data_IF_517608433372
#
_entry.id   IF_517608433372
#
_cell.length_a   1.000
_cell.length_b   1.000
_cell.length_c   1.000
_cell.angle_alpha   90.00
_cell.angle_beta   90.00
_cell.angle_gamma   90.00
#
_symmetry.space_group_name_H-M   'P 1'
#
loop_
_entity.id
_entity.type
_entity.pdbx_description
1 polymer ?
#
# COMPACT_ATOMS: atom_id res chain seq x y z
N UNK A 1 -56.34 -5.79 1.77
CA UNK A 1 -54.84 -5.47 1.58
C UNK A 1 -54.28 -6.35 2.58
N UNK A 2 -53.78 -7.32 2.36
CA UNK A 2 -53.44 -7.91 3.71
C UNK A 2 -51.32 -7.40 3.14
N UNK A 3 -51.12 -6.93 4.26
CA UNK A 3 -49.98 -6.00 4.20
C UNK A 3 -48.78 -7.66 4.58
N UNK A 4 -48.15 -8.23 3.77
CA UNK A 4 -47.43 -9.49 3.29
C UNK A 4 -46.48 -9.62 4.57
N UNK A 5 -46.93 -8.95 5.94
CA UNK A 5 -45.72 -8.54 6.75
C UNK A 5 -44.44 -9.84 7.10
N UNK A 6 -44.02 -10.53 6.31
CA UNK A 6 -42.80 -11.50 6.40
C UNK A 6 -41.29 -10.68 5.71
N UNK A 7 -41.16 -10.84 7.05
CA UNK A 7 -38.88 -10.29 7.06
C UNK A 7 -38.77 -10.16 5.66
N UNK A 8 -38.04 -8.90 5.07
CA UNK A 8 -37.16 -9.03 3.58
C UNK A 8 -36.27 -9.91 3.99
N UNK A 9 -35.57 -10.58 5.27
CA UNK A 9 -34.66 -11.64 5.43
C UNK A 9 -34.90 -12.60 6.73
N UNK A 10 -34.60 -13.35 6.52
CA UNK A 10 -34.32 -14.07 8.04
C UNK A 10 -33.32 -13.80 8.62
N UNK A 11 -33.13 -13.80 9.73
CA UNK A 11 -31.93 -13.39 10.81
C UNK A 11 -30.98 -13.90 10.46
N UNK A 12 -30.95 -15.25 10.39
CA UNK A 12 -29.46 -16.12 10.05
C UNK A 12 -28.95 -15.97 9.41
N UNK A 13 -29.73 -15.48 7.94
CA UNK A 13 -29.08 -15.20 6.86
C UNK A 13 -28.25 -13.92 6.36
N UNK A 14 -29.44 -12.47 7.08
CA UNK A 14 -29.25 -11.57 6.96
C UNK A 14 -27.35 -11.58 7.96
N UNK A 15 -27.61 -11.87 8.92
CA UNK A 15 -26.47 -12.17 10.02
C UNK A 15 -25.23 -12.39 9.15
N UNK A 16 -25.52 -13.49 8.54
CA UNK A 16 -24.46 -14.06 7.88
C UNK A 16 -24.05 -13.50 6.43
N UNK A 17 -24.80 -12.53 5.65
CA UNK A 17 -24.69 -11.59 5.06
C UNK A 17 -23.25 -10.51 5.52
N UNK A 18 -23.75 -9.98 6.45
CA UNK A 18 -23.33 -8.94 7.65
C UNK A 18 -21.64 -9.24 7.93
N UNK A 19 -21.93 -10.81 8.00
CA UNK A 19 -20.36 -11.17 8.98
C UNK A 19 -19.47 -10.61 7.77
N UNK A 20 -19.67 -11.24 6.26
CA UNK A 20 -19.18 -11.56 5.23
C UNK A 20 -18.61 -10.14 4.49
N UNK A 21 -19.34 -8.86 4.36
CA UNK A 21 -19.32 -7.80 4.33
C UNK A 21 -18.27 -7.27 5.43
N UNK A 22 -17.81 -7.72 6.52
CA UNK A 22 -16.78 -7.02 7.50
C UNK A 22 -15.24 -8.13 7.23
N UNK A 23 -15.64 -9.41 7.27
CA UNK A 23 -14.85 -10.45 6.80
C UNK A 23 -13.68 -9.82 5.22
N UNK A 24 -14.95 -10.06 4.42
CA UNK A 24 -14.53 -9.54 3.19
C UNK A 24 -13.30 -8.69 3.01
N UNK A 25 -13.36 -7.55 4.26
CA UNK A 25 -11.80 -6.32 3.97
C UNK A 25 -10.65 -7.14 4.59
N UNK A 26 -10.69 -8.42 4.51
CA UNK A 26 -9.07 -9.02 4.72
C UNK A 26 -9.28 -10.40 3.60
N UNK A 27 -10.37 -10.44 2.95
CA UNK A 27 -10.20 -11.69 1.96
C UNK A 27 -9.16 -10.79 0.81
N UNK A 28 -8.72 -12.05 -0.46
CA UNK A 28 -8.54 -11.46 -1.14
C UNK A 28 -8.64 -12.84 -2.49
N UNK A 29 -9.55 -12.28 -3.65
CA UNK A 29 -9.99 -10.96 -3.76
C UNK A 29 -11.10 -10.42 -3.36
N UNK A 30 -10.96 -9.38 -2.79
CA UNK A 30 -11.97 -8.82 -1.97
C UNK A 30 -13.63 -8.62 -2.03
N UNK A 31 -14.04 -8.95 -1.10
CA UNK A 31 -15.94 -9.31 -0.83
C UNK A 31 -16.35 -10.34 -1.51
N UNK A 32 -15.23 -10.93 -1.87
CA UNK A 32 -15.87 -12.36 -3.06
C UNK A 32 -16.63 -13.17 -2.22
N UNK A 33 -16.66 -13.40 -1.32
CA UNK A 33 -17.28 -14.10 -0.13
C UNK A 33 -19.05 -13.65 0.17
N UNK A 34 -18.97 -12.37 -0.03
CA UNK A 34 -19.98 -11.61 0.42
C UNK A 34 -20.64 -11.13 -0.84
N UNK A 35 -20.17 -11.00 -2.28
CA UNK A 35 -20.76 -11.20 -3.74
C UNK A 35 -21.00 -12.52 -3.85
N UNK A 36 -20.64 -13.57 -3.56
CA UNK A 36 -21.52 -15.11 -3.50
C UNK A 36 -22.22 -15.43 -3.13
N UNK A 37 -22.86 -14.97 -2.23
CA UNK A 37 -23.72 -15.31 -1.22
C UNK A 37 -24.43 -14.09 -1.31
N UNK A 38 -24.64 -12.96 -1.63
CA UNK A 38 -25.19 -11.57 -2.15
C UNK A 38 -26.05 -12.38 -3.71
N UNK A 39 -24.86 -12.79 -4.52
CA UNK A 39 -25.69 -13.23 -5.55
C UNK A 39 -26.59 -14.56 -5.48
N UNK A 40 -26.68 -15.70 -4.52
CA UNK A 40 -27.09 -16.70 -4.22
C UNK A 40 -28.70 -16.49 -3.99
N UNK A 41 -28.93 -15.37 -2.64
CA UNK A 41 -29.62 -14.93 -1.87
C UNK A 41 -30.23 -14.27 -3.04
N UNK A 42 -29.91 -13.34 -4.18
CA UNK A 42 -31.02 -12.88 -5.22
C UNK A 42 -30.97 -13.26 -6.17
N UNK A 43 -30.82 -14.63 -6.24
CA UNK A 43 -31.16 -15.41 -7.26
C UNK A 43 -30.64 -14.72 -8.51
N UNK A 44 -29.47 -14.46 -8.35
CA UNK A 44 -28.65 -13.64 -9.46
C UNK A 44 -27.23 -14.33 -10.42
N UNK A 45 -27.17 -14.16 -11.39
CA UNK A 45 -26.37 -14.47 -12.27
C UNK A 45 -24.99 -13.56 -12.59
N UNK A 46 -25.09 -12.23 -11.92
CA UNK A 46 -23.90 -11.82 -12.26
C UNK A 46 -24.19 -10.65 -10.38
N UNK A 47 -23.21 -10.42 -9.91
CA UNK A 47 -23.16 -9.29 -9.04
C UNK A 47 -21.95 -8.38 -8.85
N UNK A 48 -22.01 -7.44 -9.23
CA UNK A 48 -20.43 -6.40 -9.36
C UNK A 48 -20.53 -5.26 -8.30
N UNK A 49 -19.72 -4.81 -7.44
CA UNK A 49 -19.48 -4.57 -6.68
C UNK A 49 -18.31 -3.06 -7.29
N UNK A 50 -18.23 -1.45 -7.81
CA UNK A 50 -17.35 -1.10 -7.84
C UNK A 50 -17.56 0.41 -6.72
N UNK A 51 -15.89 0.47 -6.90
CA UNK A 51 -15.49 1.24 -5.66
C UNK A 51 -15.30 2.85 -6.26
N UNK A 52 -15.35 3.69 -8.05
CA UNK A 52 -14.88 4.16 -8.19
C UNK A 52 -16.00 4.37 -9.32
N UNK A 53 -16.43 5.44 -9.86
CA UNK A 53 -16.81 5.68 -11.53
C UNK A 53 -15.48 5.18 -12.30
N UNK A 54 -15.67 4.59 -13.71
CA UNK A 54 -14.96 4.26 -14.28
C UNK A 54 -14.43 5.47 -15.42
N UNK A 55 -13.02 6.42 -15.27
CA UNK A 55 -13.00 7.02 -15.80
C UNK A 55 -12.28 6.28 -17.41
N UNK A 56 -12.47 7.55 -18.19
CA UNK A 56 -11.64 7.11 -19.77
C UNK A 56 -10.27 6.58 -19.35
N UNK A 57 -9.72 5.52 -19.31
CA UNK A 57 -8.49 4.97 -19.28
C UNK A 57 -8.50 3.85 -18.04
N UNK A 58 -9.49 4.23 -16.84
CA UNK A 58 -9.21 3.77 -15.72
C UNK A 58 -10.78 3.35 -14.94
N UNK A 59 -10.91 1.70 -15.29
CA UNK A 59 -12.21 1.23 -15.22
C UNK A 59 -12.45 1.41 -13.35
N UNK A 60 -12.10 1.90 -12.65
CA UNK A 60 -12.08 1.90 -11.34
C UNK A 60 -11.94 0.28 -10.40
N UNK A 61 -12.45 0.15 -9.17
CA UNK A 61 -11.77 -0.99 -8.97
C UNK A 61 -13.42 -1.70 -9.10
N UNK A 62 -12.93 -2.51 -9.66
CA UNK A 62 -14.27 -3.98 -10.13
C UNK A 62 -13.85 -5.14 -9.42
N UNK A 63 -14.79 -5.19 -8.47
CA UNK A 63 -15.53 -6.54 -7.87
C UNK A 63 -16.41 -6.99 -8.31
N UNK A 64 -16.32 -8.36 -8.54
CA UNK A 64 -17.56 -9.35 -9.49
C UNK A 64 -17.65 -10.63 -8.49
N UNK A 65 -18.63 -11.15 -8.98
CA UNK A 65 -18.94 -12.94 -8.96
C UNK A 65 -20.19 -13.04 -10.01
N UNK A 66 -19.91 -14.65 -10.39
CA UNK A 66 -20.96 -14.91 -11.48
C UNK A 66 -20.33 -14.04 -12.88
N UNK A 67 -19.28 -13.35 -13.45
CA UNK A 67 -18.77 -13.47 -14.78
C UNK A 67 -17.96 -14.90 -15.27
N UNK A 68 -18.80 -14.99 -16.53
CA UNK A 68 -17.96 -15.86 -17.25
C UNK A 68 -15.90 -15.60 -17.24
N UNK A 69 -15.39 -17.13 -17.29
CA UNK A 69 -13.83 -16.99 -17.54
C UNK A 69 -13.27 -15.95 -18.48
N UNK A 70 -14.24 -16.21 -19.73
CA UNK A 70 -13.97 -15.50 -21.16
C UNK A 70 -13.94 -13.93 -20.85
N UNK A 71 -14.54 -13.42 -19.85
CA UNK A 71 -14.18 -12.04 -19.41
C UNK A 71 -13.83 -11.13 -17.87
N UNK A 72 -13.69 -12.30 -17.58
CA UNK A 72 -12.54 -12.43 -16.16
C UNK A 72 -11.05 -11.81 -16.44
N UNK A 73 -10.06 -12.26 -17.58
CA UNK A 73 -8.89 -11.93 -17.96
C UNK A 73 -9.06 -10.93 -19.21
N UNK A 74 -10.18 -10.01 -19.38
CA UNK A 74 -9.94 -8.85 -20.46
C UNK A 74 -9.38 -7.82 -19.84
N UNK A 75 -8.47 -7.03 -20.34
CA UNK A 75 -7.92 -5.73 -19.51
C UNK A 75 -9.07 -4.79 -20.27
N UNK A 76 -9.58 -4.70 -21.51
CA UNK A 76 -10.68 -4.07 -21.78
C UNK A 76 -11.74 -4.82 -21.70
N UNK A 77 -12.58 -4.48 -20.67
CA UNK A 77 -13.60 -4.71 -20.73
C UNK A 77 -14.83 -3.84 -21.49
N UNK A 78 -15.80 -4.60 -22.65
CA UNK A 78 -16.45 -3.64 -23.53
C UNK A 78 -17.30 -2.26 -22.90
N UNK A 79 -17.18 -2.72 -21.52
CA UNK A 79 -18.02 -1.59 -20.86
C UNK A 79 -17.19 -0.51 -20.76
N UNK A 80 -15.71 -0.41 -20.72
CA UNK A 80 -15.30 0.69 -20.21
C UNK A 80 -14.54 1.22 -21.35
N UNK A 81 -14.70 0.45 -22.85
CA UNK A 81 -14.24 1.36 -23.83
C UNK A 81 -15.60 2.83 -24.12
N UNK A 82 -16.30 3.12 -23.15
CA UNK A 82 -16.94 4.28 -23.45
C UNK A 82 -18.35 3.89 -23.76
N UNK A 83 -18.63 2.99 -23.46
CA UNK A 83 -20.19 2.60 -23.24
C UNK A 83 -20.67 2.71 -21.95
N UNK A 84 -20.15 2.86 -21.12
CA UNK A 84 -20.59 3.90 -19.72
C UNK A 84 -21.45 4.93 -20.24
N UNK A 85 -21.09 5.86 -21.12
CA UNK A 85 -21.69 7.13 -21.47
C UNK A 85 -23.00 6.50 -22.01
N UNK A 86 -23.36 5.57 -22.24
CA UNK A 86 -25.12 5.57 -22.90
C UNK A 86 -25.61 4.36 -22.06
N UNK A 87 -24.92 4.09 -20.55
CA UNK A 87 -25.79 3.66 -19.82
C UNK A 87 -26.86 4.21 -19.18
N UNK A 88 -28.37 4.35 -19.13
CA UNK A 88 -29.13 4.50 -18.73
C UNK A 88 -29.02 4.70 -16.76
N UNK A 89 -28.40 3.62 -16.77
CA UNK A 89 -28.13 2.72 -15.31
C UNK A 89 -27.21 3.95 -14.35
N UNK A 90 -26.64 5.25 -15.32
CA UNK A 90 -25.24 5.53 -14.68
C UNK A 90 -25.68 6.63 -13.96
N UNK A 91 -25.27 6.91 -12.80
CA UNK A 91 -25.62 8.12 -11.86
C UNK A 91 -27.05 7.96 -10.85
N UNK A 92 -27.25 6.83 -10.36
CA UNK A 92 -28.51 6.94 -9.73
C UNK A 92 -28.59 8.27 -8.69
N UNK A 93 -29.94 8.23 -7.97
CA UNK A 93 -29.97 8.82 -6.93
C UNK A 93 -29.08 7.90 -5.60
N UNK A 94 -28.60 9.24 -4.84
CA UNK A 94 -27.77 7.97 -4.07
C UNK A 94 -28.81 7.17 -2.95
N UNK A 95 -28.47 5.95 -2.78
CA UNK A 95 -28.53 5.29 -1.53
C UNK A 95 -30.29 5.09 -2.29
N UNK A 96 -30.56 5.12 -3.40
CA UNK A 96 -31.91 4.44 -3.59
C UNK A 96 -31.88 3.30 -4.64
N UNK A 97 -32.78 2.32 -4.16
CA UNK A 97 -32.32 0.80 -4.78
C UNK A 97 -33.19 1.18 -6.18
N UNK A 98 -33.08 1.23 -7.17
CA UNK A 98 -33.72 1.39 -8.25
C UNK A 98 -33.84 0.19 -9.02
N UNK A 99 -34.34 0.03 -10.11
CA UNK A 99 -34.65 -1.20 -11.12
C UNK A 99 -34.49 -0.54 -12.38
N UNK A 100 -34.28 -1.17 -13.52
CA UNK A 100 -33.60 -0.32 -15.12
C UNK A 100 -34.94 -0.41 -15.67
N UNK A 101 -35.87 -1.65 -15.02
CA UNK A 101 -37.11 -1.36 -15.81
C UNK A 101 -38.07 0.28 -15.15
N UNK A 102 -37.50 0.84 -13.81
CA UNK A 102 -38.45 2.04 -13.75
C UNK A 102 -37.80 2.89 -14.49
N UNK A 103 -36.96 3.04 -15.24
CA UNK A 103 -35.95 4.06 -15.48
C UNK A 103 -36.68 3.98 -17.64
N UNK A 104 -36.38 2.86 -17.81
CA UNK A 104 -36.37 3.04 -19.80
C UNK A 104 -37.50 1.01 -19.38
N UNK A 105 -38.60 1.56 -20.27
CA UNK A 105 -39.64 0.36 -20.78
C UNK A 105 -38.92 -0.60 -20.95
N UNK A 106 -39.16 -2.33 -20.98
CA UNK A 106 -38.41 -2.93 -21.78
C UNK A 106 -38.35 -2.81 -23.22
N UNK A 107 -39.30 -2.73 -23.85
CA UNK A 107 -39.55 -2.75 -25.11
C UNK A 107 -38.87 -1.70 -25.65
N UNK A 108 -37.87 -0.64 -25.02
CA UNK A 108 -37.15 0.44 -25.00
C UNK A 108 -35.81 -0.35 -25.39
N UNK A 109 -35.71 -1.17 -23.79
CA UNK A 109 -34.40 -1.26 -23.54
C UNK A 109 -34.28 -2.61 -25.02
N UNK A 110 -34.58 -3.23 -24.82
CA UNK A 110 -34.60 -4.52 -26.16
C UNK A 110 -34.21 -3.86 -27.16
N UNK A 111 -34.33 -2.95 -27.40
CA UNK A 111 -33.93 -1.91 -28.79
C UNK A 111 -32.63 -1.10 -28.64
N UNK A 112 -32.66 -0.97 -27.74
CA UNK A 112 -31.27 0.35 -27.62
C UNK A 112 -30.01 -0.59 -27.60
N UNK A 113 -29.08 0.37 -28.19
CA UNK A 113 -27.53 -0.06 -28.60
C UNK A 113 -27.10 -0.69 -27.34
N UNK A 114 -27.08 -0.09 -26.08
CA UNK A 114 -26.96 -0.85 -24.92
C UNK A 114 -27.10 -2.00 -24.94
N UNK A 115 -28.17 -2.31 -24.76
CA UNK A 115 -28.84 -3.97 -24.48
C UNK A 115 -27.61 -4.74 -25.35
N UNK A 116 -27.86 -4.44 -26.82
CA UNK A 116 -28.21 -5.26 -28.08
C UNK A 116 -25.78 -5.71 -27.68
N UNK A 117 -25.58 -4.46 -27.42
CA UNK A 117 -23.56 -4.70 -27.31
C UNK A 117 -23.22 -5.03 -25.47
N UNK A 118 -24.11 -4.66 -24.86
CA UNK A 118 -23.59 -4.90 -23.46
C UNK A 118 -24.05 -5.78 -22.49
N UNK A 119 -25.78 -5.78 -22.45
CA UNK A 119 -26.24 -6.88 -22.15
C UNK A 119 -26.67 -7.97 -22.51
N UNK A 120 -27.24 -8.25 -24.13
CA UNK A 120 -27.41 -9.26 -24.78
C UNK A 120 -26.26 -10.59 -24.61
N UNK A 121 -24.86 -10.00 -24.92
CA UNK A 121 -24.35 -11.27 -24.99
C UNK A 121 -23.94 -11.85 -23.46
N UNK A 122 -24.39 -11.21 -22.74
CA UNK A 122 -23.74 -11.66 -21.01
C UNK A 122 -25.35 -12.58 -20.78
N UNK A 123 -26.06 -12.28 -21.04
CA UNK A 123 -27.54 -12.58 -20.81
C UNK A 123 -27.91 -12.02 -19.16
N UNK A 124 -28.11 -10.72 -20.02
CA UNK A 124 -28.78 -9.55 -19.05
C UNK A 124 -29.86 -9.15 -19.33
N UNK A 125 -30.85 -8.97 -18.01
CA UNK A 125 -32.41 -8.19 -18.71
C UNK A 125 -32.60 -7.48 -17.45
N UNK A 126 -32.66 -8.00 -16.60
CA UNK A 126 -33.35 -7.63 -15.06
C UNK A 126 -31.51 -7.15 -14.27
N UNK A 127 -31.97 -5.60 -13.99
CA UNK A 127 -31.04 -4.92 -13.40
C UNK A 127 -31.55 -4.49 -12.05
N UNK A 128 -31.04 -4.45 -10.40
CA UNK A 128 -30.97 -3.81 -9.70
C UNK A 128 -29.88 -3.17 -9.12
N UNK A 129 -29.89 -2.48 -9.12
CA UNK A 129 -28.54 -1.32 -8.42
C UNK A 129 -29.41 -0.02 -7.69
N UNK A 130 -27.84 0.24 -6.78
CA UNK A 130 -27.88 1.77 -6.25
C UNK A 130 -26.56 2.19 -5.92
N UNK A 131 -26.28 3.29 -6.07
CA UNK A 131 -25.33 3.95 -6.23
C UNK A 131 -25.36 4.63 -4.64
N UNK A 132 -23.99 4.83 -4.18
CA UNK A 132 -24.03 5.06 -2.17
C UNK A 132 -22.62 6.12 -2.82
N UNK A 133 -23.03 7.38 -2.51
CA UNK A 133 -22.27 8.59 -2.22
C UNK A 133 -21.00 8.55 -0.82
N UNK A 134 -20.17 8.05 -1.06
CA UNK A 134 -19.61 7.64 0.74
C UNK A 134 -18.35 9.16 0.54
N UNK A 135 -18.22 9.28 2.27
CA UNK A 135 -17.08 10.65 2.46
C UNK A 135 -16.50 10.36 1.37
N UNK A 136 -15.34 11.03 1.29
CA UNK A 136 -13.85 11.88 0.73
C UNK A 136 -14.62 11.40 -0.73
N UNK A 137 -15.69 11.95 -1.21
CA UNK A 137 -15.82 11.50 -2.83
C UNK A 137 -15.60 10.55 -3.25
N UNK A 138 -15.87 9.31 -2.31
CA UNK A 138 -15.86 7.73 -3.10
C UNK A 138 -17.75 7.72 -3.31
N UNK A 139 -17.24 7.06 -4.49
CA UNK A 139 -18.89 6.82 -5.38
C UNK A 139 -18.32 5.18 -5.70
N UNK A 140 -19.98 4.72 -4.63
CA UNK A 140 -19.94 3.45 -5.06
C UNK A 140 -21.12 2.77 -5.55
N UNK A 141 -20.86 1.50 -6.37
CA UNK A 141 -21.96 1.29 -7.47
C UNK A 141 -22.45 -0.03 -6.79
N UNK A 142 -23.42 -0.51 -6.58
CA UNK A 142 -24.00 -2.42 -6.14
C UNK A 142 -24.48 -2.48 -7.50
N UNK A 143 -24.34 -3.19 -8.29
CA UNK A 143 -25.08 -4.00 -9.88
C UNK A 143 -25.49 -5.36 -9.83
N UNK A 144 -26.88 -5.84 -9.27
CA UNK A 144 -27.59 -7.13 -9.18
C UNK A 144 -28.18 -7.61 -10.59
N UNK A 145 -27.81 -8.40 -11.20
CA UNK A 145 -28.30 -8.77 -12.49
C UNK A 145 -29.11 -10.20 -12.56
N UNK A 146 -29.86 -10.39 -13.50
CA UNK A 146 -30.44 -11.30 -13.90
C UNK A 146 -31.17 -12.12 -15.00
N UNK A 147 -30.80 -13.00 -15.63
CA UNK A 147 -30.96 -13.55 -17.14
C UNK A 147 -32.11 -13.01 -17.45
N UNK A 148 -32.49 -13.20 -18.91
CA UNK A 148 -33.61 -13.03 -19.52
C UNK A 148 -34.93 -14.00 -18.67
N UNK A 149 -34.78 -15.24 -18.83
CA UNK A 149 -35.61 -16.12 -18.73
C UNK A 149 -35.99 -15.79 -16.76
N UNK A 150 -35.35 -15.33 -15.83
CA UNK A 150 -35.61 -14.85 -14.63
C UNK A 150 -36.46 -14.03 -14.32
N UNK A 151 -36.95 -13.88 -12.93
CA UNK A 151 -38.27 -13.15 -12.45
C UNK A 151 -37.58 -11.38 -12.37
N UNK A 152 -38.17 -10.39 -12.75
CA UNK A 152 -37.83 -9.11 -12.59
C UNK A 152 -38.04 -9.18 -10.61
N UNK A 153 -36.88 -8.12 -10.67
CA UNK A 153 -36.45 -7.57 -8.99
C UNK A 153 -38.00 -7.25 -8.89
N UNK A 154 -38.21 -7.78 -6.95
CA UNK A 154 -39.57 -7.17 -6.56
C UNK A 154 -39.15 -6.19 -5.60
N UNK A 155 -40.71 -5.51 -4.96
CA UNK A 155 -40.18 -5.06 -3.61
C UNK A 155 -39.47 -5.24 -2.35
N UNK A 156 -40.03 -6.88 -2.26
CA UNK A 156 -39.04 -7.37 -1.61
C UNK A 156 -37.40 -7.72 -1.74
N UNK A 157 -36.93 -7.65 -2.94
CA UNK A 157 -35.37 -7.71 -3.19
C UNK A 157 -34.93 -6.32 -3.19
N UNK A 158 -35.54 -5.59 -3.09
CA UNK A 158 -35.11 -3.80 -3.02
C UNK A 158 -35.16 -3.40 -1.74
N UNK A 159 -35.72 -4.05 -0.52
CA UNK A 159 -35.79 -3.94 0.87
C UNK A 159 -34.62 -4.70 1.15
N UNK A 160 -34.62 -6.13 1.14
CA UNK A 160 -33.18 -6.58 0.98
C UNK A 160 -32.05 -6.20 1.07
N UNK A 161 -31.66 -5.16 -0.42
CA UNK A 161 -30.35 -4.15 -0.47
C UNK A 161 -30.56 -3.13 0.27
N UNK A 162 -31.57 -2.50 0.25
CA UNK A 162 -31.61 -0.98 1.69
C UNK A 162 -31.21 -1.29 2.74
N UNK A 163 -31.64 -2.36 3.10
CA UNK A 163 -30.78 -3.14 4.56
C UNK A 163 -29.48 -3.03 4.78
N UNK A 164 -28.67 -3.63 3.64
CA UNK A 164 -27.72 -3.68 3.55
C UNK A 164 -26.20 -2.39 3.31
N UNK A 165 -27.37 -1.19 2.84
CA UNK A 165 -26.74 -0.07 2.23
C UNK A 165 -25.73 0.21 3.37
N UNK A 166 -26.66 0.73 4.57
CA UNK A 166 -25.32 1.05 6.21
C UNK A 166 -24.46 0.24 6.16
N UNK A 167 -24.39 -0.81 6.12
CA UNK A 167 -23.36 -1.85 6.29
C UNK A 167 -22.58 -1.56 5.73
N UNK A 168 -22.91 -1.15 4.27
CA UNK A 168 -21.51 -1.27 2.78
C UNK A 168 -21.45 -0.24 3.12
N UNK A 169 -21.90 1.38 3.52
CA UNK A 169 -21.53 2.48 3.76
C UNK A 169 -20.69 2.78 4.97
N UNK A 170 -20.83 1.85 6.36
CA UNK A 170 -19.70 1.67 7.03
C UNK A 170 -18.08 1.02 6.56
N UNK A 171 -18.57 -0.15 6.16
CA UNK A 171 -17.29 -0.82 5.70
C UNK A 171 -16.66 -0.65 4.89
N UNK A 172 -16.93 0.23 3.61
CA UNK A 172 -16.11 0.54 2.78
C UNK A 172 -15.31 1.80 2.99
N UNK A 173 -15.41 2.78 3.98
CA UNK A 173 -14.53 3.80 4.03
C UNK A 173 -13.23 3.17 5.20
N UNK A 174 -13.83 2.11 5.90
CA UNK A 174 -12.98 1.91 6.76
C UNK A 174 -11.83 0.70 5.73
N UNK A 175 -12.41 0.61 4.80
CA UNK A 175 -11.29 -0.07 4.22
C UNK A 175 -10.70 0.57 3.47
N UNK A 176 -11.00 2.19 3.11
CA UNK A 176 -10.49 3.21 2.42
C UNK A 176 -9.17 3.56 3.19
N UNK A 177 -9.85 3.85 5.01
CA UNK A 177 -8.74 4.26 6.19
C UNK A 177 -7.76 2.95 5.82
N UNK A 178 -8.10 1.95 6.22
CA UNK A 178 -6.93 0.54 6.04
C UNK A 178 -5.83 0.75 4.95
N UNK A 179 -6.63 1.04 4.00
CA UNK A 179 -5.36 1.42 2.63
C UNK A 179 -4.59 2.15 2.87
N UNK A 180 -5.00 3.89 3.09
CA UNK A 180 -4.38 4.37 3.10
C UNK A 180 -3.38 4.47 4.43
N UNK A 181 -3.69 3.96 5.51
CA UNK A 181 -2.33 3.77 6.70
C UNK A 181 -1.75 2.97 6.49
N UNK A 182 -1.88 1.49 5.19
CA UNK A 182 -1.13 0.84 4.53
C UNK A 182 -0.15 1.95 3.24
N UNK A 183 -0.72 2.47 2.72
CA UNK A 183 0.03 3.07 1.87
C UNK A 183 1.00 4.24 2.44
N UNK A 184 0.52 4.73 3.34
CA UNK A 184 1.52 5.61 3.85
C UNK A 184 2.64 5.08 4.98
N UNK A 185 2.46 3.67 5.07
CA UNK A 185 3.58 3.23 6.00
C UNK A 185 4.18 2.12 5.08
N UNK A 186 3.69 1.69 3.45
CA UNK A 186 4.43 1.38 2.89
C UNK A 186 5.46 2.61 2.18
N UNK A 187 4.89 3.40 1.93
CA UNK A 187 5.77 5.16 1.44
C UNK A 187 7.19 4.93 2.40
N UNK A 188 6.50 4.95 4.06
CA UNK A 188 7.95 5.32 5.08
C UNK A 188 8.28 4.54 4.98
N UNK A 189 8.28 2.93 4.71
CA UNK A 189 9.35 1.62 4.97
C UNK A 189 10.29 2.02 3.77
N UNK A 190 9.55 2.46 2.96
CA UNK A 190 10.45 2.58 1.20
C UNK A 190 11.03 4.03 1.51
N UNK A 191 10.86 4.76 2.05
CA UNK A 191 12.11 6.11 2.75
C UNK A 191 12.76 5.65 3.45
N UNK A 192 12.63 4.69 4.34
CA UNK A 192 13.23 4.72 5.36
C UNK A 192 14.57 3.77 4.96
N UNK A 193 13.98 2.65 3.76
CA UNK A 193 15.08 1.57 3.20
C UNK A 193 15.79 2.44 2.27
N UNK A 194 15.66 3.48 1.56
CA UNK A 194 16.26 4.41 1.00
C UNK A 194 17.62 5.14 1.64
N UNK A 195 17.44 5.14 2.74
CA UNK A 195 18.55 5.93 3.66
C UNK A 195 19.30 4.78 4.03
N UNK A 196 19.10 3.80 3.45
CA UNK A 196 20.16 2.60 3.57
C UNK A 196 20.48 2.22 5.32
N UNK A 197 19.35 2.53 5.72
CA UNK A 197 18.98 1.95 7.63
C UNK A 197 18.46 0.56 7.64
N UNK A 198 18.93 -0.16 8.32
CA UNK A 198 18.03 -1.15 8.60
C UNK A 198 17.39 -1.11 10.16
N UNK A 199 15.85 -1.31 10.03
CA UNK A 199 15.01 -1.26 11.08
C UNK A 199 14.38 -2.76 11.33
N UNK A 200 14.44 -2.53 12.39
CA UNK A 200 14.09 -3.99 13.43
C UNK A 200 13.14 -3.65 14.63
N UNK A 201 11.56 -4.35 14.64
CA UNK A 201 11.18 -3.50 15.17
C UNK A 201 10.89 -4.83 16.24
N UNK A 202 10.77 -5.00 17.74
CA UNK A 202 10.35 -6.10 18.55
C UNK A 202 9.68 -5.80 19.61
N UNK A 203 8.96 -7.14 20.05
CA UNK A 203 8.24 -7.04 21.01
C UNK A 203 8.55 -6.92 22.24
N UNK A 204 8.07 -7.34 23.77
CA UNK A 204 8.51 -7.03 24.85
C UNK A 204 8.91 -8.85 25.09
N UNK A 205 9.01 -9.79 24.14
CA UNK A 205 9.49 -10.70 24.42
C UNK A 205 10.99 -11.33 23.33
N UNK A 206 10.89 -10.48 23.28
CA UNK A 206 12.30 -9.77 22.26
C UNK A 206 12.37 -10.59 20.88
N UNK A 207 10.97 -10.83 19.95
CA UNK A 207 10.59 -11.29 19.13
C UNK A 207 10.51 -10.31 18.21
N UNK A 208 10.98 -10.48 16.98
CA UNK A 208 11.15 -9.82 15.59
C UNK A 208 9.03 -9.63 15.38
N UNK A 209 8.83 -8.68 15.24
CA UNK A 209 7.56 -7.87 14.55
C UNK A 209 7.26 -7.92 13.24
N UNK A 210 8.29 -6.61 13.09
CA UNK A 210 8.53 -6.21 11.69
C UNK A 210 9.92 -6.29 11.33
N UNK A 211 10.41 -6.15 9.82
CA UNK A 211 12.02 -6.10 9.62
C UNK A 211 11.93 -5.17 8.00
N UNK A 212 12.17 -3.96 7.97
CA UNK A 212 12.66 -3.70 6.80
C UNK A 212 13.80 -4.40 5.42
N UNK A 213 13.65 -4.58 4.12
CA UNK A 213 14.70 -5.11 3.48
C UNK A 213 16.12 -4.89 3.83
N UNK A 214 16.23 -3.59 4.12
CA UNK A 214 17.94 -3.33 4.71
C UNK A 214 18.13 -4.17 5.69
N UNK A 215 17.37 -4.40 6.65
CA UNK A 215 17.91 -5.51 7.77
C UNK A 215 18.15 -6.59 7.58
N UNK A 216 16.51 -7.16 6.80
CA UNK A 216 17.15 -8.16 6.05
C UNK A 216 17.96 -9.04 5.49
N UNK A 217 18.04 -8.20 4.75
CA UNK A 217 19.69 -8.31 3.87
C UNK A 217 20.77 -8.21 5.01
N UNK A 218 21.24 -7.57 5.81
CA UNK A 218 22.63 -7.45 6.88
C UNK A 218 22.44 -8.67 7.75
N UNK A 219 21.00 -8.77 8.19
CA UNK A 219 20.68 -10.49 8.43
C UNK A 219 21.30 -11.26 8.07
N UNK A 220 20.90 -11.90 6.70
CA UNK A 220 20.90 -12.79 5.81
C UNK A 220 22.84 -12.84 5.73
N UNK A 221 22.84 -11.81 5.47
CA UNK A 221 24.62 -11.69 5.77
C UNK A 221 25.57 -12.98 6.52
N UNK A 222 24.47 -12.40 7.64
CA UNK A 222 25.43 -13.76 8.86
C UNK A 222 27.05 -12.84 9.08
N UNK A 223 27.25 -11.75 8.94
CA UNK A 223 27.96 -11.05 9.69
C UNK A 223 27.98 -9.96 10.57
N UNK A 224 28.31 -10.73 11.83
CA UNK A 224 28.10 -9.49 13.21
C UNK A 224 26.92 -9.78 14.04
N UNK A 225 25.91 -9.64 12.95
CA UNK A 225 24.33 -10.23 13.41
C UNK A 225 23.68 -11.35 12.61
N UNK A 226 22.85 -11.87 13.37
CA UNK A 226 21.90 -13.29 12.62
C UNK A 226 20.27 -13.02 13.68
N UNK A 227 19.55 -13.75 13.00
CA UNK A 227 18.28 -13.94 13.17
C UNK A 227 17.87 -15.86 13.44
N UNK A 228 17.67 -15.87 14.34
CA UNK A 228 16.88 -17.36 14.85
C UNK A 228 15.79 -17.45 15.44
N UNK A 229 15.07 -18.00 15.41
CA UNK A 229 13.70 -18.32 15.97
C UNK A 229 13.08 -16.85 16.00
N UNK A 230 13.20 -15.83 14.88
CA UNK A 230 12.89 -14.65 14.97
C UNK A 230 12.90 -13.92 15.93
N UNK A 231 14.18 -14.52 16.59
CA UNK A 231 15.31 -13.14 17.35
C UNK A 231 16.52 -12.83 16.98
N UNK A 232 16.91 -11.58 17.34
CA UNK A 232 18.00 -11.11 16.80
C UNK A 232 19.47 -12.01 17.44
N UNK A 233 20.49 -12.22 17.08
CA UNK A 233 21.30 -12.78 17.89
C UNK A 233 22.51 -12.12 17.03
N UNK A 234 23.95 -11.26 17.68
CA UNK A 234 25.06 -11.06 18.06
C UNK A 234 25.85 -12.38 17.90
N UNK A 235 26.97 -12.68 17.05
CA UNK A 235 27.86 -13.55 16.99
C UNK A 235 28.74 -13.67 17.60
N UNK A 236 29.42 -12.37 17.80
CA UNK A 236 30.47 -12.18 19.02
C UNK A 236 30.36 -12.21 20.75
N UNK A 237 30.38 -12.80 21.52
CA UNK A 237 30.01 -13.08 22.92
C UNK A 237 29.63 -12.17 24.06
N UNK A 238 30.88 -11.22 23.81
CA UNK A 238 31.03 -10.21 24.78
C UNK A 238 29.84 -8.82 24.19
N UNK A 239 29.89 -8.92 22.95
CA UNK A 239 28.80 -7.66 22.21
C UNK A 239 27.45 -8.24 22.48
N UNK A 240 27.23 -9.83 22.19
CA UNK A 240 26.35 -10.25 22.72
C UNK A 240 25.39 -10.17 24.37
N UNK A 241 26.32 -10.33 24.75
CA UNK A 241 25.89 -9.41 26.31
C UNK A 241 25.29 -7.99 26.53
N UNK A 242 25.90 -7.22 25.95
CA UNK A 242 25.71 -5.57 25.95
C UNK A 242 24.71 -5.89 25.35
N UNK A 243 24.70 -6.09 23.87
CA UNK A 243 23.53 -5.96 23.21
C UNK A 243 22.14 -6.49 23.78
N UNK A 244 21.53 -7.61 24.77
CA UNK A 244 20.79 -8.32 25.36
C UNK A 244 20.69 -7.06 26.46
N UNK A 245 21.75 -6.64 27.11
CA UNK A 245 21.70 -5.69 28.05
C UNK A 245 20.54 -4.39 27.49
N UNK A 246 21.02 -3.63 26.06
CA UNK A 246 20.18 -2.47 25.38
C UNK A 246 18.83 -3.12 25.47
N UNK A 247 18.39 -3.91 24.81
CA UNK A 247 17.31 -4.35 24.42
C UNK A 247 16.85 -4.66 25.87
N UNK A 248 17.52 -5.13 26.80
CA UNK A 248 16.26 -4.92 28.26
C UNK A 248 15.79 -3.98 28.57
N UNK A 249 17.16 -3.02 28.87
CA UNK A 249 16.95 -1.17 29.02
C UNK A 249 16.04 -0.68 28.38
N UNK A 250 15.38 -0.97 27.73
CA UNK A 250 14.68 -0.49 26.08
C UNK A 250 13.17 -0.85 26.69
N UNK A 251 13.20 -2.35 27.08
CA UNK A 251 11.80 -3.00 26.95
C UNK A 251 11.43 -2.13 28.72
N UNK A 252 12.45 -2.22 29.50
CA UNK A 252 11.86 -2.22 30.79
C UNK A 252 11.09 -0.62 30.51
N UNK A 253 11.90 0.47 29.83
CA UNK A 253 11.95 1.65 29.69
C UNK A 253 10.59 1.79 29.26
N UNK A 254 10.08 0.99 28.18
CA UNK A 254 8.56 0.91 27.68
C UNK A 254 8.00 0.49 28.56
N UNK A 255 7.81 -0.32 29.39
CA UNK A 255 6.81 -1.19 30.39
C UNK A 255 6.29 0.40 31.83
N UNK A 256 7.77 0.58 32.04
CA UNK A 256 8.02 2.22 32.75
C UNK A 256 7.78 3.16 32.40
N UNK A 257 6.61 3.22 30.76
CA UNK A 257 6.10 4.79 30.37
C UNK A 257 7.10 5.99 30.72
N UNK A 258 9.41 5.52 30.96
CA UNK A 258 10.13 6.50 30.73
C UNK A 258 9.96 7.12 29.15
N UNK A 259 10.64 8.08 29.31
CA UNK A 259 11.08 8.86 28.31
C UNK A 259 12.01 8.12 27.19
N UNK A 260 12.22 8.30 26.20
CA UNK A 260 12.39 7.67 24.62
C UNK A 260 14.57 7.09 25.39
N UNK A 261 14.73 6.30 26.04
CA UNK A 261 15.99 5.76 25.80
C UNK A 261 16.63 5.52 24.35
N UNK A 262 17.75 5.83 24.42
CA UNK A 262 18.37 5.79 22.83
C UNK A 262 19.69 5.59 23.36
N UNK A 263 20.08 4.20 22.99
CA UNK A 263 21.12 3.29 23.73
C UNK A 263 21.89 3.26 22.04
N UNK A 264 23.39 3.14 22.08
CA UNK A 264 24.30 2.71 20.95
C UNK A 264 25.55 1.66 20.97
N UNK A 265 25.86 1.24 20.41
CA UNK A 265 26.78 0.30 20.20
C UNK A 265 27.01 0.06 18.63
N UNK A 266 28.64 -0.72 18.43
CA UNK A 266 29.01 -1.16 17.31
C UNK A 266 28.86 -2.52 17.59
N UNK A 267 29.23 -3.40 16.20
CA UNK A 267 29.13 -4.66 16.15
C UNK A 267 30.08 -5.02 15.48
N UNK A 268 31.17 -6.02 15.64
CA UNK A 268 32.01 -6.17 14.80
C UNK A 268 31.94 -7.19 13.81
N UNK A 269 32.52 -6.93 12.49
CA UNK A 269 32.46 -8.07 11.62
C UNK A 269 33.54 -8.73 11.46
N UNK A 270 33.95 -9.47 10.11
CA UNK A 270 34.67 -10.17 9.79
C UNK A 270 35.96 -9.10 9.26
N UNK A 271 37.32 -9.62 9.36
CA UNK A 271 38.33 -9.05 9.04
C UNK A 271 38.52 -8.22 8.18
N UNK A 272 38.51 -6.85 8.14
CA UNK A 272 38.84 -6.01 7.24
C UNK A 272 37.55 -5.53 6.64
N UNK A 273 36.16 -5.02 7.29
CA UNK A 273 35.14 -4.57 7.41
C UNK A 273 35.09 -3.65 8.81
N UNK A 274 34.25 -2.47 7.87
CA UNK A 274 34.46 -1.53 9.11
C UNK A 274 32.96 -1.90 10.15
N UNK A 275 33.09 -1.97 11.21
CA UNK A 275 31.61 -2.03 12.35
C UNK A 275 30.27 -1.68 11.86
N UNK A 276 29.54 -2.17 12.34
CA UNK A 276 27.93 -1.94 12.18
C UNK A 276 27.63 -0.81 12.92
N UNK A 277 26.89 -0.31 13.00
CA UNK A 277 26.47 1.16 14.02
C UNK A 277 24.89 0.62 14.21
N UNK A 278 24.69 0.59 15.55
CA UNK A 278 22.92 0.03 16.15
C UNK A 278 22.76 0.86 17.14
N UNK A 279 21.63 1.43 16.92
CA UNK A 279 21.22 2.46 17.95
C UNK A 279 19.76 1.33 18.30
N UNK A 280 19.72 1.13 19.28
CA UNK A 280 18.26 0.69 20.20
C UNK A 280 17.50 1.81 20.78
N UNK A 281 16.19 2.05 20.40
CA UNK A 281 15.12 3.41 21.02
C UNK A 281 14.05 2.51 21.77
N UNK A 282 13.64 2.54 23.17
CA UNK A 282 12.29 2.69 23.57
C UNK A 282 10.91 2.76 22.35
N UNK A 283 10.36 1.89 22.71
CA UNK A 283 8.58 2.61 22.15
C UNK A 283 8.14 3.17 22.98
N UNK A 284 7.17 4.09 22.77
CA UNK A 284 6.05 4.61 23.37
C UNK A 284 5.28 3.72 24.34
N UNK A 285 4.30 3.19 25.38
CA UNK A 285 3.35 2.65 25.54
C UNK A 285 2.01 3.30 24.51
N UNK A 286 1.00 2.77 23.97
CA UNK A 286 -0.31 2.78 23.37
C UNK A 286 -1.11 1.55 24.15
N UNK A 287 -2.25 2.75 24.27
CA UNK A 287 -2.88 2.24 24.97
C UNK A 287 -4.05 1.22 24.72
N UNK A 288 -3.68 -0.06 24.62
CA UNK A 288 -4.25 -0.88 23.34
C UNK A 288 -4.72 -2.42 24.30
N UNK A 289 -5.72 -2.70 23.45
CA UNK A 289 -7.07 -4.02 23.88
C UNK A 289 -5.52 -5.16 24.75
N UNK A 290 -5.88 -5.83 25.87
CA UNK A 290 -5.25 -6.70 26.69
C UNK A 290 -5.09 -7.88 25.24
N UNK A 291 -3.76 -8.10 25.49
CA UNK A 291 -3.35 -9.29 24.88
C UNK A 291 -2.67 -9.28 23.20
N UNK A 292 -2.63 -7.86 22.89
CA UNK A 292 -2.12 -8.17 22.07
C UNK A 292 -0.73 -7.54 21.65
N UNK A 293 0.20 -8.13 20.75
CA UNK A 293 1.85 -8.48 20.97
C UNK A 293 1.88 -6.55 20.50
N UNK A 294 2.53 -5.77 21.86
CA UNK A 294 3.10 -4.81 21.10
C UNK A 294 4.83 -4.35 21.46
N UNK A 295 4.43 -3.37 19.73
CA UNK A 295 6.08 -2.66 19.51
C UNK A 295 6.59 -2.17 20.98
N UNK A 296 7.48 -2.69 21.59
CA UNK A 296 8.20 -2.10 22.61
C UNK A 296 10.14 -1.80 22.51
N UNK A 297 10.74 -2.10 21.48
CA UNK A 297 11.47 -1.58 20.68
C UNK A 297 11.77 -1.15 19.27
N UNK A 298 12.25 -0.62 18.87
CA UNK A 298 12.89 -0.28 17.59
C UNK A 298 14.54 -0.24 17.35
N UNK A 299 15.22 -0.97 16.86
CA UNK A 299 16.32 -1.06 16.65
C UNK A 299 16.88 -0.62 14.90
N UNK A 300 17.87 0.49 15.28
CA UNK A 300 18.42 1.03 13.94
C UNK A 300 19.72 0.66 13.41
N UNK A 301 20.06 -0.38 12.06
CA UNK A 301 21.49 -0.58 12.20
C UNK A 301 21.80 0.02 10.57
N UNK A 302 22.92 0.54 10.95
CA UNK A 302 23.84 1.20 9.57
C UNK A 302 24.91 0.49 9.16
N UNK A 303 25.53 0.47 7.83
CA UNK A 303 26.25 -0.27 7.33
C UNK A 303 27.09 1.02 6.62
N UNK A 304 28.36 1.18 7.40
CA UNK A 304 29.46 2.15 6.81
C UNK A 304 29.40 2.05 5.50
N UNK A 305 29.88 1.09 5.20
CA UNK A 305 30.42 0.93 4.05
C UNK A 305 29.67 0.47 2.61
N UNK A 306 28.04 0.80 2.75
CA UNK A 306 26.87 0.33 2.22
C UNK A 306 26.59 1.79 1.94
N UNK A 307 27.16 1.91 0.03
CA UNK A 307 26.62 2.93 -0.39
C UNK A 307 25.40 2.96 -0.74
N UNK A 308 25.13 4.46 -0.15
CA UNK A 308 23.64 5.07 -0.49
C UNK A 308 23.40 5.60 -2.19
N UNK A 309 22.49 4.43 -2.55
CA UNK A 309 22.58 4.84 -4.00
C UNK A 309 21.73 6.37 -4.23
N UNK A 310 22.18 7.34 -3.73
CA UNK A 310 21.68 8.87 -4.46
C UNK A 310 21.93 8.99 -6.03
N UNK A 311 20.55 9.17 -6.24
CA UNK A 311 20.70 9.25 -7.55
C UNK A 311 21.24 10.45 -8.64
N UNK A 312 22.18 10.39 -9.29
CA UNK A 312 23.10 11.38 -10.13
C UNK A 312 21.90 12.22 -10.92
N UNK A 313 20.72 11.69 -11.29
CA UNK A 313 19.60 12.13 -12.33
C UNK A 313 19.09 13.61 -11.34
N UNK A 314 18.67 13.28 -10.33
CA UNK A 314 17.86 14.19 -9.13
C UNK A 314 19.12 15.16 -8.20
N UNK A 315 20.66 14.95 -8.23
CA UNK A 315 21.11 15.59 -8.15
C UNK A 315 21.57 16.78 -9.39
N UNK A 316 21.54 16.41 -10.49
CA UNK A 316 21.45 16.94 -11.70
C UNK A 316 20.13 18.13 -11.63
N UNK A 317 19.17 17.53 -11.82
CA UNK A 317 17.63 18.64 -11.34
C UNK A 317 17.79 19.71 -10.46
N UNK A 318 18.63 19.02 -9.21
CA UNK A 318 18.13 20.35 -8.11
C UNK A 318 19.25 21.15 -8.47
N UNK A 319 20.28 20.86 -8.39
CA UNK A 319 21.65 21.68 -8.44
C UNK A 319 22.18 22.40 -10.04
N UNK A 320 21.37 21.64 -11.22
CA UNK A 320 21.71 22.05 -12.70
C UNK A 320 23.05 21.29 -12.96
N UNK A 321 22.92 20.26 -12.49
CA UNK A 321 24.77 19.55 -12.82
C UNK A 321 24.11 19.03 -13.93
N UNK A 322 25.28 18.90 -14.94
CA UNK A 322 25.41 17.84 -15.75
C UNK A 322 25.71 16.35 -15.45
N UNK A 323 25.31 15.23 -16.60
CA UNK A 323 25.55 14.24 -15.91
C UNK A 323 26.94 13.69 -15.54
N UNK A 324 28.00 14.19 -16.20
CA UNK A 324 29.44 13.78 -16.22
C UNK A 324 29.37 15.05 -14.60
N UNK A 325 29.30 15.91 -14.24
CA UNK A 325 29.20 16.30 -12.85
C UNK A 325 28.79 15.48 -11.96
N UNK A 326 27.57 15.65 -11.87
CA UNK A 326 26.26 14.46 -11.11
C UNK A 326 27.15 12.97 -11.29
N UNK A 327 28.09 12.10 -11.83
CA UNK A 327 28.82 11.03 -11.56
C UNK A 327 29.66 11.71 -10.79
N UNK A 328 30.81 12.53 -11.15
CA UNK A 328 32.17 13.09 -9.86
C UNK A 328 31.50 13.86 -8.61
N UNK A 329 30.34 14.54 -8.35
CA UNK A 329 29.46 14.84 -7.22
C UNK A 329 29.22 13.70 -6.38
N UNK A 330 28.74 12.67 -7.29
CA UNK A 330 28.42 11.38 -6.14
C UNK A 330 29.56 10.61 -6.06
N UNK A 331 30.63 10.47 -7.05
CA UNK A 331 31.99 9.36 -6.46
C UNK A 331 32.53 10.22 -5.05
N UNK A 332 32.71 11.98 -5.14
CA UNK A 332 33.15 12.61 -3.71
C UNK A 332 32.49 12.17 -2.84
N UNK A 333 30.62 12.16 -2.71
CA UNK A 333 30.15 12.28 -1.86
C UNK A 333 30.01 10.37 -1.07
N UNK A 334 30.64 9.26 -1.95
CA UNK A 334 30.66 8.31 -1.62
C UNK A 334 32.33 8.26 -1.11
N UNK A 335 32.74 9.10 -0.53
CA UNK A 335 34.42 9.63 0.04
C UNK A 335 35.31 9.00 -0.66
N UNK A 336 35.18 9.37 -1.98
CA UNK A 336 36.54 8.59 -3.09
C UNK A 336 37.31 10.11 -2.81
N UNK A 337 38.24 10.17 -3.06
CA UNK A 337 39.47 11.14 -3.51
C UNK A 337 38.86 11.70 -4.64
N UNK A 338 39.23 13.13 -5.18
CA UNK A 338 39.35 13.70 -6.62
C UNK A 338 40.21 12.61 -7.92
N UNK A 339 41.14 11.98 -6.73
CA UNK A 339 41.83 10.99 -7.68
C UNK A 339 41.37 9.30 -8.18
N UNK A 340 40.98 9.15 -7.28
CA UNK A 340 39.85 7.78 -7.29
C UNK A 340 38.92 7.81 -8.23
N UNK A 341 38.28 8.76 -8.09
CA UNK A 341 37.34 9.76 -9.09
C UNK A 341 37.13 9.93 -10.43
N UNK A 342 39.03 10.38 -10.73
CA UNK A 342 39.34 10.19 -11.86
C UNK A 342 39.35 9.22 -12.38
N UNK A 343 40.20 8.37 -11.70
CA UNK A 343 40.63 7.14 -12.54
C UNK A 343 38.74 6.39 -12.33
N UNK A 344 38.10 6.38 -11.97
CA UNK A 344 37.28 5.28 -11.45
C UNK A 344 35.91 6.10 -13.04
N UNK A 345 36.09 7.22 -13.16
CA UNK A 345 35.38 7.74 -14.43
C UNK A 345 35.99 7.68 -16.05
N UNK A 346 37.40 7.33 -15.57
CA UNK A 346 37.93 7.63 -17.05
C UNK A 346 38.57 8.74 -17.72
N UNK A 347 38.69 9.92 -16.52
CA UNK A 347 38.58 11.44 -17.10
C UNK A 347 39.83 11.84 -16.67
N UNK A 348 41.00 13.12 -16.93
CA UNK A 348 41.90 13.27 -16.43
C UNK A 348 41.57 14.00 -15.25
N UNK A 349 42.57 14.14 -14.43
CA UNK A 349 42.78 14.76 -13.00
C UNK A 349 42.34 16.33 -13.10
N UNK A 350 42.95 16.90 -14.22
CA UNK A 350 42.59 18.20 -14.60
C UNK A 350 41.09 18.38 -15.48
N UNK A 351 40.70 17.51 -16.16
CA UNK A 351 39.17 17.34 -16.05
C UNK A 351 37.97 17.54 -14.84
N UNK A 352 38.40 16.43 -13.95
CA UNK A 352 37.44 16.50 -13.02
C UNK A 352 38.02 17.78 -11.71
N UNK A 353 39.18 18.21 -12.29
CA UNK A 353 39.16 19.66 -11.40
C UNK A 353 38.52 20.69 -11.90
N UNK A 354 38.20 20.47 -13.12
CA UNK A 354 37.34 21.50 -14.34
C UNK A 354 36.07 21.24 -13.82
N UNK A 355 35.65 20.12 -13.65
CA UNK A 355 34.11 19.48 -13.24
C UNK A 355 33.59 20.19 -11.71
N UNK A 356 34.66 20.05 -10.93
CA UNK A 356 34.80 20.29 -9.37
C UNK A 356 34.78 22.00 -9.45
N UNK A 357 35.06 22.56 -10.36
CA UNK A 357 35.64 24.40 -10.39
C UNK A 357 33.80 24.50 -10.77
N UNK A 358 33.25 23.94 -11.79
CA UNK A 358 32.03 24.25 -12.59
C UNK A 358 30.80 23.89 -10.90
N UNK A 359 30.93 22.64 -10.19
CA UNK A 359 30.01 22.22 -9.34
C UNK A 359 29.96 23.57 -8.37
N UNK A 360 30.94 24.04 -7.80
CA UNK A 360 31.03 25.03 -7.03
C UNK A 360 30.35 26.33 -7.42
N UNK A 361 30.67 26.65 -8.47
CA UNK A 361 29.89 27.19 -9.03
C UNK A 361 28.26 27.06 -9.34
N UNK A 362 27.65 26.49 -9.28
CA UNK A 362 26.73 26.32 -9.74
C UNK A 362 25.75 25.47 -8.27
N UNK A 363 26.53 25.33 -7.36
CA UNK A 363 26.02 25.02 -5.67
C UNK A 363 25.83 25.72 -4.75
N UNK A 364 26.90 26.86 -4.76
CA UNK A 364 27.20 28.01 -4.67
C UNK A 364 28.30 27.45 -3.36
N UNK A 365 29.17 26.35 -3.46
CA UNK A 365 30.07 26.29 -2.37
C UNK A 365 31.29 26.07 -2.50
N UNK A 366 32.39 26.47 -1.64
CA UNK A 366 34.05 26.56 -2.01
C UNK A 366 34.34 25.69 -1.81
N UNK A 367 34.02 24.55 -1.43
CA UNK A 367 35.04 23.46 -0.43
C UNK A 367 34.57 22.04 -0.90
N UNK A 368 35.33 21.06 -1.14
CA UNK A 368 34.60 19.66 -1.29
C UNK A 368 34.39 19.04 -0.15
N UNK A 369 34.31 19.21 0.67
CA UNK A 369 33.62 19.13 2.64
C UNK A 369 32.50 19.87 2.32
N UNK A 370 31.71 20.86 2.37
CA UNK A 370 30.74 21.81 2.22
C UNK A 370 30.28 21.16 0.77
N UNK A 371 30.66 21.31 -0.42
CA UNK A 371 29.73 20.21 -1.04
C UNK A 371 29.50 18.69 -0.63
N UNK A 372 30.17 17.89 -0.35
CA UNK A 372 29.84 16.73 0.60
C UNK A 372 28.59 16.63 1.71
N UNK A 373 28.88 17.84 2.28
CA UNK A 373 27.50 18.42 3.52
C UNK A 373 26.53 18.41 2.32
N UNK A 374 26.80 19.39 1.43
CA UNK A 374 24.92 19.78 1.17
C UNK A 374 24.43 18.57 0.55
N UNK A 375 25.22 17.79 -0.49
CA UNK A 375 24.91 16.54 -0.80
C UNK A 375 24.51 15.75 -0.03
N UNK A 376 24.62 14.96 1.60
CA UNK A 376 24.02 14.49 2.58
C UNK A 376 22.98 15.25 3.04
N UNK A 377 22.55 16.80 2.96
CA UNK A 377 21.73 17.06 3.62
C UNK A 377 20.44 17.16 2.45
N UNK A 378 21.04 16.56 1.61
CA UNK A 378 19.88 17.20 0.04
C UNK A 378 19.02 15.88 0.03
N UNK A 379 17.91 16.49 0.13
CA UNK A 379 16.64 15.44 -0.58
C UNK A 379 16.86 14.28 -1.47
N UNK A 380 17.57 14.02 -2.29
CA UNK A 380 18.59 13.34 -3.43
C UNK A 380 18.99 12.49 -2.21
N UNK A 381 19.32 12.63 -1.04
CA UNK A 381 20.22 11.48 -0.44
C UNK A 381 18.74 10.52 0.24
N UNK A 382 17.82 11.14 0.18
CA UNK A 382 16.71 10.57 0.66
C UNK A 382 15.45 9.21 -0.37
N UNK A 383 16.05 9.98 -1.81
CA UNK A 383 15.03 9.88 -2.79
C UNK A 383 15.68 8.56 -3.68
N UNK A 384 16.88 7.93 -2.97
CA UNK A 384 18.08 7.04 -3.38
C UNK A 384 17.05 5.52 -4.03
N UNK A 385 17.27 5.82 -5.60
CA UNK A 385 16.74 5.09 -6.59
C UNK A 385 16.39 3.52 -6.27
N UNK A 386 15.37 3.47 -6.16
CA UNK A 386 14.81 1.61 -6.61
C UNK A 386 15.30 1.11 -8.03
N UNK A 387 16.34 0.42 -8.26
CA UNK A 387 16.37 -0.45 -9.53
C UNK A 387 15.88 -1.69 -8.83
#
# INVERSE_FOLDING_TARGET
MSLDNTPAYDLCTFSGLLESIYKGLNETPLWQGFLCKLRTEMSANICFLILRNPNPGDAGLLLSDGLPPALSGSPNNVYSDGLYAIDPFANLPSDQVTTLEEFVPTEQLLRSEFYLRCMQPFDLLHILGVDMQLPGSLRVSLRITRCANARSFTAKDKEKITLLIPHLQQAIPLYARLQQMETERSLLDRTVSQLSLGTIILDDGRRVLHCNAVADRIITEKDGICSKDRQILITHSSEANHFRQLINNAIDAHKQSKPYIVQAMAISRKAGRLPLNIVVRSMPQVSQLDGQTVASVAIFISDPEYKSHTSAEILGQLYGLTPAESRLAMALADGHSLEDASNSLHISRNTARAHLRAIFAKTGVTQQTMLVSLLLKSVAAFLASSR
#
